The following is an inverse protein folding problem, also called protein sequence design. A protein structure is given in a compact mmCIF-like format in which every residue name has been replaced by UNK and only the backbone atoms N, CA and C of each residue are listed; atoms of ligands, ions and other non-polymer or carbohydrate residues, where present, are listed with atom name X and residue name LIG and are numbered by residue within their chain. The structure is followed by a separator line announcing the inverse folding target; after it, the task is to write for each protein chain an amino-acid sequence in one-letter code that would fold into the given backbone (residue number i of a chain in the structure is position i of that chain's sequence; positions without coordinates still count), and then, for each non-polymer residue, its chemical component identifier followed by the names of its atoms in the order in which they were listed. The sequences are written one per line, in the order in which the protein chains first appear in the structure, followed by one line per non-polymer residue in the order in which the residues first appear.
data_IF_212874583257
#
_entry.id   IF_212874583257
#
_cell.length_a   1.000
_cell.length_b   1.000
_cell.length_c   1.000
_cell.angle_alpha   90.00
_cell.angle_beta   90.00
_cell.angle_gamma   90.00
#
_symmetry.space_group_name_H-M   'P 1'
#
loop_
_entity.id
_entity.type
_entity.pdbx_description
1 polymer ?
#
# COMPACT_ATOMS: atom_id res chain seq x y z
N UNK A 1 -4.89 -12.85 30.55
CA UNK A 1 -4.19 -11.41 30.22
C UNK A 1 -2.70 -12.62 29.35
N UNK A 2 -2.32 -13.39 29.24
CA UNK A 2 -1.29 -14.05 28.37
C UNK A 2 -1.93 -14.33 27.30
N UNK A 3 -3.18 -15.02 26.74
CA UNK A 3 -4.02 -15.44 26.09
C UNK A 3 -4.51 -14.21 24.95
N UNK A 4 -4.56 -13.27 25.52
CA UNK A 4 -4.99 -12.10 24.49
C UNK A 4 -3.69 -11.26 24.35
N UNK A 5 -3.16 -11.29 25.10
CA UNK A 5 -1.52 -10.56 23.99
C UNK A 5 -1.09 -11.65 23.24
N UNK A 6 -0.95 -12.89 23.38
CA UNK A 6 -0.95 -13.83 22.29
C UNK A 6 -1.46 -13.94 21.37
N UNK A 7 -2.69 -14.13 21.35
CA UNK A 7 -3.88 -13.78 20.38
C UNK A 7 -3.64 -12.46 19.75
N UNK A 8 -3.12 -11.23 19.93
CA UNK A 8 -3.30 -9.70 19.41
C UNK A 8 -1.97 -10.00 18.34
N UNK A 9 -0.91 -10.68 19.22
CA UNK A 9 0.54 -10.79 18.49
C UNK A 9 0.36 -11.52 17.26
N UNK A 10 -0.35 -12.73 17.00
CA UNK A 10 -0.69 -13.70 15.62
C UNK A 10 -1.92 -12.37 14.88
N UNK A 11 -2.75 -11.89 15.56
CA UNK A 11 -3.10 -10.74 14.60
C UNK A 11 -2.48 -9.57 13.70
N UNK A 12 -1.13 -9.32 14.51
CA UNK A 12 -0.26 -8.50 13.89
C UNK A 12 0.45 -9.22 13.05
N UNK A 13 0.59 -10.71 13.49
CA UNK A 13 1.38 -11.39 12.05
C UNK A 13 0.63 -11.74 11.34
N UNK A 14 -0.71 -12.05 11.16
CA UNK A 14 -1.29 -12.13 10.35
C UNK A 14 -2.05 -13.26 10.38
N UNK A 15 -1.33 -14.61 11.45
CA UNK A 15 -1.92 -15.62 11.64
C UNK A 15 -2.94 -15.52 12.44
N UNK A 16 -4.24 -15.64 11.49
CA UNK A 16 -5.45 -14.81 11.78
C UNK A 16 -6.46 -16.17 12.83
N UNK A 17 -6.04 -17.38 12.10
CA UNK A 17 -6.41 -18.63 13.01
C UNK A 17 -5.95 -18.81 14.34
N UNK A 18 -4.66 -18.77 14.15
CA UNK A 18 -3.70 -19.20 15.57
C UNK A 18 -4.51 -17.86 16.56
N UNK A 19 -4.85 -16.49 16.35
CA UNK A 19 -5.12 -15.58 16.98
C UNK A 19 -6.59 -16.13 17.47
N UNK A 20 -7.28 -16.39 16.51
CA UNK A 20 -9.00 -16.61 17.04
C UNK A 20 -9.07 -18.03 18.02
N UNK A 21 -7.94 -19.34 17.97
CA UNK A 21 -7.69 -20.17 19.02
C UNK A 21 -7.67 -19.56 20.46
N UNK A 22 -6.49 -18.39 20.32
CA UNK A 22 -5.85 -17.73 21.87
C UNK A 22 -7.43 -16.98 22.32
N UNK A 23 -8.32 -16.52 21.20
CA UNK A 23 -9.12 -15.49 22.11
C UNK A 23 -10.54 -16.48 22.49
N UNK A 24 -10.93 -17.12 21.71
CA UNK A 24 -12.12 -18.70 22.51
C UNK A 24 -11.32 -19.33 23.46
N UNK A 25 -9.54 -19.65 23.40
CA UNK A 25 -9.22 -19.80 24.60
C UNK A 25 -9.37 -19.32 25.57
N UNK A 26 -9.22 -17.97 25.48
CA UNK A 26 -9.91 -17.11 26.82
C UNK A 26 -10.88 -17.46 27.18
N UNK A 27 -12.17 -17.02 26.27
CA UNK A 27 -13.52 -17.44 26.72
C UNK A 27 -14.06 -18.40 27.33
N UNK A 28 -13.31 -19.74 27.13
CA UNK A 28 -13.05 -20.78 27.88
C UNK A 28 -12.57 -20.79 28.99
N UNK A 29 -11.22 -20.09 29.61
CA UNK A 29 -10.59 -20.30 30.47
C UNK A 29 -11.41 -19.63 31.83
N UNK A 30 -12.17 -18.55 31.29
CA UNK A 30 -12.53 -17.13 32.04
C UNK A 30 -13.99 -16.34 31.24
N UNK A 31 -14.60 -16.71 32.26
CA UNK A 31 -15.86 -16.37 31.72
C UNK A 31 -16.25 -14.76 31.61
N UNK A 32 -15.66 -14.19 32.78
CA UNK A 32 -15.26 -12.88 33.28
C UNK A 32 -14.36 -12.25 31.68
N UNK A 33 -13.52 -12.56 31.09
CA UNK A 33 -12.45 -12.49 29.92
C UNK A 33 -13.75 -12.61 28.54
N UNK A 34 -15.01 -12.53 28.56
CA UNK A 34 -15.88 -13.04 27.66
C UNK A 34 -15.91 -11.84 26.63
N UNK A 35 -16.54 -11.04 27.30
CA UNK A 35 -16.74 -9.61 26.47
C UNK A 35 -14.97 -8.58 25.70
N UNK A 36 -14.40 -9.00 26.54
CA UNK A 36 -13.13 -8.40 25.95
C UNK A 36 -12.44 -9.39 24.29
N UNK A 37 -12.81 -10.89 25.04
CA UNK A 37 -12.50 -11.46 23.89
C UNK A 37 -13.20 -11.47 22.33
N UNK A 38 -14.49 -11.27 22.57
CA UNK A 38 -15.36 -10.89 21.59
C UNK A 38 -15.51 -9.71 21.29
N UNK A 39 -14.77 -8.63 21.54
CA UNK A 39 -14.44 -7.49 21.50
C UNK A 39 -13.06 -7.44 20.56
N UNK A 40 -11.91 -8.46 20.93
CA UNK A 40 -11.07 -8.58 19.92
C UNK A 40 -11.36 -9.54 18.85
N UNK A 41 -12.23 -10.88 18.65
CA UNK A 41 -12.92 -11.39 17.65
C UNK A 41 -13.12 -10.43 16.66
N UNK A 42 -14.09 -9.66 16.61
CA UNK A 42 -14.25 -8.57 15.77
C UNK A 42 -13.51 -7.49 15.38
N UNK A 43 -12.75 -7.31 16.54
CA UNK A 43 -11.30 -6.64 15.51
C UNK A 43 -10.68 -7.70 14.32
N UNK A 44 -10.59 -8.37 14.96
CA UNK A 44 -9.76 -9.72 14.41
C UNK A 44 -10.53 -10.05 12.57
N UNK A 45 -11.71 -10.19 12.93
CA UNK A 45 -12.46 -9.95 11.46
C UNK A 45 -12.25 -9.03 10.82
N UNK A 46 -12.33 -7.95 11.24
CA UNK A 46 -12.36 -6.64 10.25
C UNK A 46 -10.93 -6.45 9.70
N UNK A 47 -9.61 -7.10 9.91
CA UNK A 47 -8.54 -7.19 9.75
C UNK A 47 -8.01 -8.05 8.86
N UNK A 48 -8.59 -9.80 8.89
CA UNK A 48 -8.90 -10.12 7.86
C UNK A 48 -9.62 -10.05 6.57
N UNK A 49 -10.98 -9.10 6.98
CA UNK A 49 -11.59 -9.14 5.47
C UNK A 49 -10.74 -7.44 4.95
N UNK A 50 -9.81 -6.68 5.40
CA UNK A 50 -8.94 -5.70 5.40
C UNK A 50 -7.99 -6.29 4.30
N UNK A 51 -7.23 -7.56 4.81
CA UNK A 51 -6.50 -8.12 3.95
C UNK A 51 -7.14 -8.63 2.79
N UNK A 52 -8.31 -9.16 2.93
CA UNK A 52 -8.71 -10.45 1.68
C UNK A 52 -8.90 -8.97 0.67
N UNK A 53 -9.75 -7.76 0.85
CA UNK A 53 -10.35 -6.75 0.04
C UNK A 53 -8.88 -6.07 -0.28
N UNK A 54 -7.50 -5.94 -0.21
CA UNK A 54 -6.30 -5.47 -0.53
C UNK A 54 -6.11 -7.14 -1.68
N UNK A 55 -5.75 -8.33 -1.31
CA UNK A 55 -5.44 -9.29 -2.09
C UNK A 55 -6.59 -9.00 -2.99
N UNK A 56 -8.08 -8.99 -2.82
CA UNK A 56 -8.53 -9.01 -4.20
C UNK A 56 -8.48 -7.80 -5.42
N UNK A 57 -8.22 -6.77 -4.74
CA UNK A 57 -7.55 -5.44 -5.18
C UNK A 57 -6.24 -5.48 -6.42
N UNK A 58 -5.58 -6.78 -5.60
CA UNK A 58 -4.18 -6.55 -6.27
C UNK A 58 -4.69 -7.37 -7.36
N UNK A 59 -5.22 -8.63 -7.00
CA UNK A 59 -5.73 -9.46 -8.21
C UNK A 59 -7.27 -9.03 -9.09
N UNK A 60 -7.26 -7.74 -9.37
CA UNK A 60 -8.25 -7.32 -9.87
C UNK A 60 -8.18 -7.91 -11.07
N UNK A 61 -9.43 -8.61 -11.73
CA UNK A 61 -9.48 -9.37 -13.05
C UNK A 61 -8.77 -10.99 -12.90
N UNK A 62 -8.44 -11.09 -12.45
CA UNK A 62 -7.80 -12.63 -12.16
C UNK A 62 -9.10 -13.17 -11.26
N UNK A 63 -9.86 -12.69 -10.14
CA UNK A 63 -10.67 -13.69 -9.40
C UNK A 63 -12.18 -12.72 -9.98
N UNK A 64 -12.16 -11.87 -10.60
CA UNK A 64 -13.38 -11.33 -10.89
C UNK A 64 -14.16 -12.21 -12.62
N UNK A 65 -13.28 -12.95 -12.81
CA UNK A 65 -13.41 -13.99 -14.39
C UNK A 65 -14.03 -15.15 -13.76
N UNK A 66 -14.43 -16.13 -14.27
CA UNK A 66 -15.38 -17.06 -14.42
C UNK A 66 -13.90 -18.03 -14.62
N UNK A 67 -13.99 -18.99 -13.95
CA UNK A 67 -12.74 -20.21 -14.03
C UNK A 67 -12.49 -20.69 -15.35
N UNK A 68 -13.52 -20.50 -16.28
CA UNK A 68 -13.04 -21.07 -17.78
C UNK A 68 -12.77 -20.28 -18.39
N UNK A 69 -12.97 -18.93 -18.02
CA UNK A 69 -12.61 -17.87 -18.89
C UNK A 69 -10.70 -16.90 -18.50
N UNK A 70 -10.27 -17.88 -17.47
CA UNK A 70 -9.14 -17.35 -17.23
C UNK A 70 -7.76 -18.26 -18.42
N UNK A 71 -8.20 -19.40 -18.93
CA UNK A 71 -7.58 -19.80 -19.61
C UNK A 71 -7.40 -19.90 -20.90
N UNK A 72 -8.94 -18.81 -21.34
CA UNK A 72 -8.17 -18.49 -22.58
C UNK A 72 -7.43 -17.16 -22.87
N UNK A 73 -5.77 -17.16 -22.84
CA UNK A 73 -4.63 -16.10 -22.99
C UNK A 73 -4.47 -16.25 -24.44
N UNK A 74 -5.53 -16.13 -26.02
CA UNK A 74 -5.09 -16.23 -26.97
C UNK A 74 -5.82 -14.93 -27.80
N UNK A 75 -5.75 -13.76 -27.65
CA UNK A 75 -5.86 -12.46 -28.09
C UNK A 75 -7.59 -11.98 -28.03
N UNK A 76 -7.62 -11.15 -27.25
CA UNK A 76 -8.22 -9.67 -26.89
C UNK A 76 -7.76 -8.65 -26.00
N UNK A 77 -7.51 -7.27 -26.99
CA UNK A 77 -7.98 -5.85 -26.80
C UNK A 77 -7.92 -5.42 -25.59
N UNK A 78 -7.18 -4.28 -24.83
CA UNK A 78 -7.21 -3.57 -24.27
C UNK A 78 -8.86 -2.86 -23.95
N UNK A 79 -9.46 -3.17 -22.94
CA UNK A 79 -10.55 -2.49 -23.17
C UNK A 79 -10.52 -1.20 -21.85
N UNK A 80 -10.10 -0.12 -22.67
CA UNK A 80 -10.18 1.17 -21.72
C UNK A 80 -11.40 1.83 -21.67
N UNK A 81 -11.59 1.67 -20.45
CA UNK A 81 -12.72 2.37 -20.02
C UNK A 81 -12.37 4.18 -19.88
N UNK A 82 -12.52 4.89 -20.88
CA UNK A 82 -12.71 6.05 -20.52
C UNK A 82 -14.04 6.90 -19.88
N UNK A 83 -13.25 7.26 -18.52
CA UNK A 83 -14.34 8.27 -17.61
C UNK A 83 -14.45 9.51 -18.67
N UNK A 84 -15.69 9.67 -19.03
CA UNK A 84 -16.80 10.61 -19.72
C UNK A 84 -16.99 12.04 -18.75
N UNK A 85 -16.23 13.19 -19.25
CA UNK A 85 -16.50 14.66 -18.41
C UNK A 85 -17.72 14.72 -18.49
N UNK A 86 -18.48 15.15 -17.25
CA UNK A 86 -19.13 16.25 -16.91
C UNK A 86 -19.32 17.04 -16.78
N UNK A 87 -18.83 18.38 -17.70
CA UNK A 87 -18.89 19.81 -17.34
C UNK A 87 -20.44 20.42 -17.04
N UNK A 88 -20.68 20.87 -15.50
CA UNK A 88 -21.55 21.91 -15.68
C UNK A 88 -21.10 22.59 -15.14
N UNK A 89 -21.12 23.88 -16.13
CA UNK A 89 -21.13 25.44 -15.94
C UNK A 89 -22.35 25.93 -15.32
N UNK A 90 -21.93 26.66 -13.74
CA UNK A 90 -22.99 27.20 -13.67
C UNK A 90 -22.32 28.70 -12.88
N UNK A 91 -23.16 29.94 -13.59
CA UNK A 91 -22.51 31.49 -13.84
C UNK A 91 -22.74 31.93 -12.08
N UNK A 92 -21.37 32.71 -11.87
CA UNK A 92 -21.98 34.60 -11.38
C UNK A 92 -20.97 33.82 -9.54
N UNK A 93 -20.35 35.12 -9.34
CA UNK A 93 -19.99 36.60 -9.53
C UNK A 93 -18.99 36.98 -8.40
N UNK A 94 -18.22 37.84 -8.60
CA UNK A 94 -17.60 38.96 -8.30
C UNK A 94 -15.81 38.42 -7.86
N UNK A 95 -14.61 39.04 -8.20
CA UNK A 95 -14.24 40.23 -8.34
C UNK A 95 -13.44 40.11 -6.63
N UNK A 96 -12.50 39.92 -6.14
CA UNK A 96 -11.19 40.70 -5.35
C UNK A 96 -10.18 40.66 -6.20
N UNK A 97 -9.47 41.60 -6.86
CA UNK A 97 -7.93 41.45 -7.08
C UNK A 97 -6.93 41.56 -5.67
N UNK A 98 -5.83 40.82 -6.23
CA UNK A 98 -4.75 41.36 -5.36
C UNK A 98 -3.49 41.21 -6.76
N UNK A 99 -2.92 42.19 -6.63
CA UNK A 99 -1.84 42.11 -7.67
C UNK A 99 -0.77 42.50 -7.08
N UNK A 100 0.59 41.73 -6.70
CA UNK A 100 1.76 42.31 -6.72
C UNK A 100 2.52 41.36 -7.32
N UNK A 101 3.14 41.61 -8.58
CA UNK A 101 4.50 42.49 -8.82
C UNK A 101 5.34 41.40 -8.30
N UNK A 102 6.97 41.49 -8.92
CA UNK A 102 6.98 41.70 -10.11
C UNK A 102 8.56 40.36 -9.95
N UNK A 103 8.44 40.38 -11.58
CA UNK A 103 9.58 39.61 -12.66
C UNK A 103 10.82 39.44 -12.36
N UNK A 104 11.51 38.13 -12.95
CA UNK A 104 12.39 37.91 -13.85
C UNK A 104 14.00 37.25 -12.54
N UNK A 105 13.90 36.17 -13.18
CA UNK A 105 15.18 35.69 -13.75
C UNK A 105 15.33 34.65 -14.55
N UNK A 106 15.74 34.26 -15.87
CA UNK A 106 16.07 33.18 -16.39
C UNK A 106 17.29 31.79 -15.96
N UNK A 107 17.10 30.76 -15.21
CA UNK A 107 17.87 29.54 -15.94
C UNK A 107 17.20 28.14 -15.75
N UNK A 108 17.46 27.58 -17.07
CA UNK A 108 17.39 26.22 -17.49
C UNK A 108 17.82 25.38 -16.30
N UNK A 109 17.07 24.71 -15.69
CA UNK A 109 17.19 23.59 -14.89
C UNK A 109 16.21 22.61 -14.93
N UNK A 110 16.32 21.44 -15.79
CA UNK A 110 15.28 19.91 -15.58
C UNK A 110 14.55 20.08 -14.60
N UNK A 111 13.27 20.00 -14.40
CA UNK A 111 12.13 19.72 -13.54
C UNK A 111 13.06 17.87 -12.92
N UNK A 112 13.35 18.28 -12.14
CA UNK A 112 13.93 17.21 -10.98
C UNK A 112 13.01 16.61 -10.13
N UNK A 113 12.33 15.31 -10.95
CA UNK A 113 11.01 15.20 -10.24
C UNK A 113 10.91 14.26 -8.73
N UNK A 114 10.15 14.36 -7.98
CA UNK A 114 10.30 14.05 -6.98
C UNK A 114 10.67 13.00 -6.07
N UNK A 115 10.79 12.04 -6.80
CA UNK A 115 11.35 11.04 -7.10
C UNK A 115 12.58 10.84 -6.86
N UNK A 116 13.66 11.96 -6.85
CA UNK A 116 14.79 12.22 -6.75
C UNK A 116 15.34 12.45 -5.34
N UNK A 117 14.60 12.54 -4.70
CA UNK A 117 14.71 12.48 -2.84
C UNK A 117 15.02 11.30 -2.00
N UNK A 118 14.31 9.91 -2.73
CA UNK A 118 14.20 9.22 -1.88
C UNK A 118 15.31 8.15 -2.81
N UNK A 119 16.21 8.25 -3.56
CA UNK A 119 17.01 7.19 -3.78
C UNK A 119 18.26 7.79 -3.55
N UNK A 120 19.29 7.06 -2.71
CA UNK A 120 20.70 7.13 -2.76
C UNK A 120 21.10 7.21 -3.71
N UNK A 121 21.69 8.49 -4.19
CA UNK A 121 22.55 8.36 -6.11
C UNK A 121 23.59 7.45 -5.67
N UNK A 122 23.77 6.16 -6.39
CA UNK A 122 24.59 5.01 -6.26
C UNK A 122 25.85 5.53 -6.93
N UNK A 123 26.76 6.56 -6.53
CA UNK A 123 28.16 6.89 -6.98
C UNK A 123 28.85 6.15 -6.09
N UNK A 124 29.80 5.34 -6.78
CA UNK A 124 31.06 5.01 -5.69
C UNK A 124 31.13 4.83 -4.78
N UNK A 125 30.80 3.16 -4.15
CA UNK A 125 31.29 2.41 -3.72
C UNK A 125 32.21 1.31 -3.50
N UNK A 126 33.10 1.61 -4.37
CA UNK A 126 34.27 0.73 -5.27
C UNK A 126 35.68 1.35 -5.40
N UNK A 127 36.16 2.47 -3.99
CA UNK A 127 37.45 2.87 -4.80
C UNK A 127 38.19 3.30 -3.33
N UNK A 128 38.62 1.74 -2.71
CA UNK A 128 39.00 1.59 -1.16
C UNK A 128 40.00 0.04 -1.51
N UNK A 129 40.30 -0.36 -2.37
CA UNK A 129 41.07 -1.36 -2.16
C UNK A 129 42.68 -1.01 -2.82
N UNK A 130 43.46 -0.62 -2.03
CA UNK A 130 44.78 -0.58 -2.37
C UNK A 130 45.45 -1.43 -2.39
N UNK A 131 45.76 -2.51 -3.81
CA UNK A 131 46.32 -3.23 -4.13
C UNK A 131 47.39 -2.36 -5.06
N UNK A 132 49.01 -1.64 -4.58
CA UNK A 132 49.44 -1.65 -5.39
C UNK A 132 50.59 -2.91 -5.24
N UNK A 133 51.07 -2.97 -6.96
CA UNK A 133 52.39 -3.63 -6.91
C UNK A 133 52.58 -5.53 -7.01
N UNK A 134 52.60 -5.53 -8.78
CA UNK A 134 53.57 -6.56 -8.69
C UNK A 134 53.59 -6.83 -10.24
N UNK A 135 54.40 -6.36 -10.87
CA UNK A 135 55.02 -6.40 -12.10
C UNK A 135 55.53 -8.28 -12.45
N UNK A 136 55.39 -8.54 -13.39
CA UNK A 136 55.98 -10.10 -14.00
C UNK A 136 56.76 -9.35 -15.14
N UNK A 137 57.74 -9.83 -15.30
CA UNK A 137 58.61 -9.78 -16.51
C UNK A 137 58.53 -11.16 -17.17
#
# INVERSE_FOLDING_TARGET
MALYRRGMAYTVAGDFEEAKANFKMMMKSDKSSEAEATAALLKLQQKEQEVERKARKQFKGLFDKKPREIAEVGDREEDHDTGEKQKNIDKGDSEVENSDESHEDAADARQMGWFSHFWPTSRRLFSGLGLQRCTIL
#
